data_IF_230805982539
#
_entry.id   IF_230805982539
#
_cell.length_a   1.000
_cell.length_b   1.000
_cell.length_c   1.000
_cell.angle_alpha   90.00
_cell.angle_beta   90.00
_cell.angle_gamma   90.00
#
_symmetry.space_group_name_H-M   'P 1'
#
loop_
_entity.id
_entity.type
_entity.pdbx_description
1 polymer ?
#
# COMPACT_ATOMS: atom_id res chain seq x y z
N UNK A 1 -28.44 -8.95 8.47
CA UNK A 1 -27.91 -7.95 8.54
C UNK A 1 -26.47 -8.44 8.41
N UNK A 2 -25.72 -8.14 7.57
CA UNK A 2 -24.58 -8.79 6.95
C UNK A 2 -23.38 -7.70 7.32
N UNK A 3 -22.97 -8.03 8.40
CA UNK A 3 -21.89 -7.16 8.97
C UNK A 3 -21.00 -6.66 7.67
N UNK A 4 -20.73 -5.37 7.42
CA UNK A 4 -20.39 -4.74 6.90
C UNK A 4 -18.35 -5.15 7.42
N UNK A 5 -17.49 -6.20 6.20
CA UNK A 5 -16.18 -6.49 6.83
C UNK A 5 -15.48 -4.56 6.77
N UNK A 6 -14.95 -4.35 7.98
CA UNK A 6 -14.51 -3.07 8.31
C UNK A 6 -13.23 -3.00 7.92
N UNK A 7 -12.70 -3.13 6.79
CA UNK A 7 -11.20 -2.76 6.36
C UNK A 7 -11.05 -1.09 6.68
N UNK A 8 -9.57 -1.44 7.13
CA UNK A 8 -9.03 0.12 7.15
C UNK A 8 -7.61 0.37 7.22
N UNK A 9 -7.14 1.38 6.25
CA UNK A 9 -5.84 1.22 5.87
C UNK A 9 -5.34 2.51 6.59
N UNK A 10 -3.88 2.87 6.80
CA UNK A 10 -3.19 3.71 7.04
C UNK A 10 -3.31 5.20 6.51
N UNK A 11 -2.69 6.11 7.07
CA UNK A 11 -2.93 7.53 6.63
C UNK A 11 -1.74 7.39 5.12
N UNK A 12 -0.66 6.80 5.49
CA UNK A 12 0.64 7.10 4.49
C UNK A 12 0.10 5.81 3.08
N UNK A 13 -0.41 4.86 3.59
CA UNK A 13 -0.96 4.00 2.45
C UNK A 13 -2.03 4.56 1.17
N UNK A 14 -2.92 5.31 2.04
CA UNK A 14 -4.16 6.00 1.35
C UNK A 14 -3.60 7.73 0.91
N UNK A 15 -2.69 8.10 1.30
CA UNK A 15 -1.64 8.90 0.90
C UNK A 15 -1.04 8.76 -0.33
N UNK A 16 -0.28 7.43 -0.48
CA UNK A 16 0.22 7.12 -1.41
C UNK A 16 -0.89 6.21 -2.41
N UNK A 17 -1.94 5.98 -2.95
CA UNK A 17 -2.93 5.63 -3.80
C UNK A 17 -3.74 6.87 -4.38
N UNK A 18 -4.02 7.54 -3.50
CA UNK A 18 -4.11 9.42 -4.18
C UNK A 18 -2.94 10.11 -4.55
N UNK A 19 -1.88 9.98 -3.80
CA UNK A 19 -0.73 10.01 -5.34
C UNK A 19 -0.63 9.25 -6.90
N UNK A 20 -1.41 7.91 -6.67
CA UNK A 20 -1.35 7.03 -7.57
C UNK A 20 -2.31 7.76 -9.01
N UNK A 21 -3.33 8.01 -8.28
CA UNK A 21 -4.67 8.93 -8.68
C UNK A 21 -4.27 10.11 -9.24
N UNK A 22 -3.29 10.61 -8.72
CA UNK A 22 -3.25 12.27 -9.27
C UNK A 22 -2.28 12.17 -10.10
N UNK A 23 -1.49 11.12 -10.57
CA UNK A 23 -0.64 10.83 -11.78
C UNK A 23 -1.38 10.51 -12.65
N UNK A 24 -2.01 9.46 -12.41
CA UNK A 24 -2.70 9.45 -13.69
C UNK A 24 -4.13 10.41 -14.35
N UNK A 25 -3.96 11.59 -13.73
CA UNK A 25 -4.66 12.69 -13.96
C UNK A 25 -5.91 12.87 -13.23
N UNK A 26 -6.52 12.41 -12.72
CA UNK A 26 -7.65 12.41 -11.85
C UNK A 26 -7.75 13.45 -10.34
N UNK A 27 -8.53 14.38 -10.10
CA UNK A 27 -8.65 14.77 -8.70
C UNK A 27 -9.42 14.22 -8.23
N UNK A 28 -9.49 13.94 -7.02
CA UNK A 28 -10.54 13.95 -6.08
C UNK A 28 -11.35 15.36 -5.83
N UNK A 29 -12.44 14.70 -5.87
CA UNK A 29 -13.54 16.70 -5.84
C UNK A 29 -14.52 15.82 -5.96
N UNK A 30 -15.75 16.65 -5.50
CA UNK A 30 -17.07 16.69 -5.51
C UNK A 30 -18.00 15.87 -5.91
N UNK A 31 -18.03 15.74 -7.16
CA UNK A 31 -18.70 14.05 -7.44
C UNK A 31 -18.24 12.94 -6.75
N UNK A 32 -16.62 13.23 -5.96
CA UNK A 32 -16.64 11.76 -5.44
C UNK A 32 -16.92 11.56 -4.54
N UNK A 33 -16.89 12.52 -3.43
CA UNK A 33 -17.60 12.79 -2.32
C UNK A 33 -18.74 12.53 -1.82
N UNK A 34 -19.45 12.85 -3.10
CA UNK A 34 -21.01 12.61 -3.11
C UNK A 34 -21.44 10.89 -3.50
N UNK A 35 -20.31 10.25 -4.20
CA UNK A 35 -19.91 9.18 -4.51
C UNK A 35 -20.04 8.30 -2.96
N UNK A 36 -18.85 8.60 -2.33
CA UNK A 36 -18.79 8.21 -1.22
C UNK A 36 -19.79 8.54 0.15
N UNK A 37 -20.51 9.43 -0.48
CA UNK A 37 -21.65 9.82 0.66
C UNK A 37 -22.86 8.64 0.13
N UNK A 38 -23.37 8.45 -0.76
CA UNK A 38 -24.58 7.52 -1.32
C UNK A 38 -23.70 5.88 -0.82
N UNK A 39 -22.57 5.57 -1.26
CA UNK A 39 -22.19 4.50 -0.95
C UNK A 39 -21.88 4.07 0.42
N UNK A 40 -21.88 4.98 1.66
CA UNK A 40 -21.71 5.13 3.36
C UNK A 40 -23.10 4.88 3.44
N UNK A 41 -24.27 5.92 3.04
CA UNK A 41 -25.18 6.27 4.07
C UNK A 41 -25.38 6.74 4.89
N UNK A 42 -24.34 7.15 5.62
CA UNK A 42 -24.02 7.68 7.35
C UNK A 42 -23.86 9.42 6.87
N UNK A 43 -22.10 9.28 5.77
CA UNK A 43 -21.26 10.59 5.84
C UNK A 43 -22.06 11.26 4.96
N UNK A 44 -21.68 12.47 5.27
CA UNK A 44 -22.13 13.63 3.86
C UNK A 44 -20.84 13.79 2.87
N UNK A 45 -20.87 14.26 1.83
CA UNK A 45 -19.87 14.50 1.24
C UNK A 45 -19.01 15.23 1.92
N UNK A 46 -19.30 16.12 2.55
CA UNK A 46 -18.55 17.17 2.68
C UNK A 46 -17.92 16.84 4.19
N UNK A 47 -18.29 15.48 4.69
CA UNK A 47 -17.37 14.97 5.78
C UNK A 47 -16.40 14.45 5.40
N UNK A 48 -16.27 13.38 4.44
CA UNK A 48 -15.59 13.02 3.17
C UNK A 48 -14.46 13.88 3.05
N UNK A 49 -15.03 15.12 2.30
CA UNK A 49 -13.94 16.17 2.01
C UNK A 49 -12.97 16.52 3.08
N UNK A 50 -13.39 16.67 4.14
CA UNK A 50 -13.09 17.47 5.22
C UNK A 50 -11.86 15.95 5.70
N UNK A 51 -12.30 14.87 5.75
CA UNK A 51 -11.62 13.33 6.09
C UNK A 51 -10.30 13.53 5.11
N UNK A 52 -10.61 13.83 3.35
CA UNK A 52 -9.48 13.57 2.65
C UNK A 52 -8.86 14.90 3.19
N UNK A 53 -8.38 16.21 3.35
CA UNK A 53 -7.67 17.28 3.09
C UNK A 53 -6.49 16.70 3.50
N UNK A 54 -6.20 15.98 4.59
CA UNK A 54 -4.18 15.55 4.52
C UNK A 54 -3.94 14.84 3.70
N UNK A 55 -4.82 14.18 3.77
CA UNK A 55 -4.40 12.77 2.20
C UNK A 55 -4.19 13.61 0.86
N UNK A 56 -5.09 14.40 0.65
CA UNK A 56 -4.60 15.19 -0.61
C UNK A 56 -3.49 15.90 -0.26
N UNK A 57 -2.71 16.78 0.88
CA UNK A 57 -1.79 17.58 1.09
C UNK A 57 -0.68 16.46 1.07
N UNK A 58 -0.64 15.46 1.62
CA UNK A 58 0.40 14.64 1.67
C UNK A 58 0.59 13.91 -0.03
N UNK A 59 -0.51 13.32 0.12
CA UNK A 59 -0.69 12.74 -1.69
C UNK A 59 0.20 14.03 -2.64
N UNK A 60 -0.06 15.34 -2.91
CA UNK A 60 0.84 16.41 -3.30
C UNK A 60 2.05 16.50 -2.90
N UNK A 61 2.31 16.30 -1.90
CA UNK A 61 3.97 16.67 -1.57
C UNK A 61 4.64 15.47 -1.91
N UNK A 62 4.35 14.05 -1.93
CA UNK A 62 4.55 12.92 -2.96
C UNK A 62 4.62 12.93 -4.13
N UNK A 63 4.16 13.78 -4.82
CA UNK A 63 4.05 14.15 -6.04
C UNK A 63 5.16 15.19 -6.48
N UNK A 64 5.48 16.19 -5.28
CA UNK A 64 6.65 17.14 -5.91
C UNK A 64 7.88 16.28 -5.38
N UNK A 65 8.09 15.75 -4.40
CA UNK A 65 9.20 14.49 -4.64
C UNK A 65 9.60 13.61 -5.65
N UNK A 66 8.58 13.05 -6.28
CA UNK A 66 8.79 12.49 -7.44
C UNK A 66 9.39 13.13 -8.51
N UNK A 67 8.70 14.35 -8.87
CA UNK A 67 9.06 15.44 -10.13
C UNK A 67 10.14 16.26 -9.44
N UNK A 68 11.06 15.83 -8.66
CA UNK A 68 12.22 16.26 -8.24
C UNK A 68 13.46 15.50 -8.08
N UNK A 69 12.91 14.05 -8.66
CA UNK A 69 13.61 12.83 -8.38
C UNK A 69 13.84 11.95 -7.78
N UNK A 70 13.30 12.72 -6.33
CA UNK A 70 13.46 12.27 -5.21
C UNK A 70 12.31 11.31 -4.82
N UNK A 71 12.77 9.31 -5.62
CA UNK A 71 12.30 8.39 -5.55
C UNK A 71 12.45 7.92 -4.61
N UNK A 72 11.11 7.11 -3.77
CA UNK A 72 11.74 6.57 -2.41
C UNK A 72 11.90 5.12 -2.60
N UNK A 73 13.52 4.62 -2.21
CA UNK A 73 13.59 3.21 -2.23
C UNK A 73 12.25 2.59 -1.73
N UNK A 74 12.39 1.05 -2.02
CA UNK A 74 11.89 0.01 -1.84
C UNK A 74 12.21 -0.58 -0.06
N UNK A 75 11.53 -0.64 0.78
CA UNK A 75 12.02 -1.50 1.68
C UNK A 75 12.03 -2.71 1.81
N UNK A 76 12.94 -3.83 1.75
CA UNK A 76 13.08 -4.83 0.93
C UNK A 76 12.61 -5.42 2.20
N UNK A 77 11.55 -6.06 2.03
CA UNK A 77 10.33 -7.15 3.19
C UNK A 77 11.58 -8.09 3.77
N UNK A 78 11.22 -8.65 4.93
CA UNK A 78 11.87 -9.28 5.86
C UNK A 78 11.19 -10.87 5.44
N UNK A 79 12.00 -11.44 4.16
CA UNK A 79 11.34 -13.23 3.76
C UNK A 79 10.84 -13.55 5.31
N UNK A 80 9.31 -14.19 4.79
CA UNK A 80 8.69 -15.07 5.66
C UNK A 80 9.99 -16.06 6.06
N UNK A 81 10.36 -17.01 6.95
CA UNK A 81 11.31 -17.56 6.89
C UNK A 81 11.69 -18.96 6.03
N UNK A 82 12.02 -19.75 5.21
CA UNK A 82 12.38 -20.36 4.17
C UNK A 82 13.15 -21.66 5.54
N UNK A 83 12.62 -22.12 6.09
CA UNK A 83 13.34 -23.20 6.91
C UNK A 83 13.88 -24.43 6.30
N UNK A 84 15.13 -23.54 5.94
CA UNK A 84 16.14 -24.75 5.21
C UNK A 84 16.73 -25.69 6.06
N UNK A 85 16.25 -26.64 7.06
CA UNK A 85 16.55 -27.66 7.10
C UNK A 85 18.15 -28.08 6.48
N UNK A 86 19.04 -27.71 6.44
CA UNK A 86 20.07 -28.43 5.84
C UNK A 86 20.58 -29.79 6.38
N UNK A 87 20.10 -30.92 6.17
CA UNK A 87 20.50 -32.20 5.96
C UNK A 87 21.45 -32.60 5.16
N UNK A 88 22.57 -32.58 5.92
CA UNK A 88 24.20 -33.38 5.99
C UNK A 88 24.29 -34.03 4.59
N UNK A 89 24.69 -34.03 3.58
CA UNK A 89 25.33 -34.93 2.41
C UNK A 89 26.54 -35.61 3.07
N UNK A 90 26.09 -36.60 2.74
CA UNK A 90 27.02 -37.85 3.25
C UNK A 90 28.45 -38.38 3.11
N UNK A 91 29.42 -38.64 4.05
CA UNK A 91 30.44 -38.40 3.79
C UNK A 91 30.93 -39.81 2.87
N UNK A 92 32.10 -39.20 1.89
CA UNK A 92 32.82 -40.54 1.30
C UNK A 92 33.60 -40.99 2.19
N UNK A 93 33.60 -41.87 2.26
CA UNK A 93 34.85 -43.28 3.22
C UNK A 93 34.78 -44.29 1.98
N UNK A 94 35.97 -44.22 1.17
CA UNK A 94 36.49 -45.12 0.50
C UNK A 94 36.53 -46.35 0.56
N UNK A 95 36.21 -47.62 -0.13
CA UNK A 95 37.04 -48.96 -0.58
C UNK A 95 37.26 -49.04 -1.53
N UNK A 96 38.84 -49.35 -1.99
CA UNK A 96 39.36 -49.32 -3.49
C UNK A 96 39.43 -51.15 -3.69
N UNK A 97 39.24 -51.70 -4.77
CA UNK A 97 40.05 -52.41 -5.15
C UNK A 97 40.29 -52.93 -7.01
N UNK A 98 42.08 -52.67 -7.10
CA UNK A 98 42.59 -53.29 -8.31
C UNK A 98 42.07 -53.14 -9.66
#
# INVERSE_FOLDING_TARGET
>A
MTGKEEQSFTFETMAVVLYCVLESGVTLGDKHYQLMSALDGTRSANAFNHQFRKVKARAKELKQQADNGNGATPVKGKARGGGGGSGKKREDDGLGLL
#
